data_IF_108283948063
#
_entry.id   IF_108283948063
#
_cell.length_a   1.000
_cell.length_b   1.000
_cell.length_c   1.000
_cell.angle_alpha   90.00
_cell.angle_beta   90.00
_cell.angle_gamma   90.00
#
_symmetry.space_group_name_H-M   'P 1'
#
loop_
_entity.id
_entity.type
_entity.pdbx_description
1 polymer ?
#
# COMPACT_ATOMS: atom_id res chain seq x y z
N UNK A 1 22.27 -25.45 -10.75
CA UNK A 1 22.13 -24.79 -8.89
C UNK A 1 21.75 -23.33 -8.70
N UNK A 2 22.53 -22.21 -9.57
CA UNK A 2 22.02 -21.27 -9.54
C UNK A 2 20.41 -20.84 -9.71
N UNK A 3 19.79 -21.37 -10.00
CA UNK A 3 18.84 -21.24 -10.08
C UNK A 3 17.82 -21.37 -8.87
N UNK A 4 18.36 -22.37 -8.03
CA UNK A 4 17.43 -22.71 -6.42
C UNK A 4 18.07 -21.45 -5.85
N UNK A 5 19.91 -20.76 -6.00
CA UNK A 5 19.80 -20.06 -4.98
C UNK A 5 18.59 -19.11 -4.95
N UNK A 6 18.62 -17.98 -6.37
CA UNK A 6 17.90 -17.04 -6.85
C UNK A 6 16.52 -17.29 -6.36
N UNK A 7 15.83 -18.54 -6.73
CA UNK A 7 14.20 -18.89 -6.10
C UNK A 7 14.27 -18.64 -4.27
N UNK A 8 15.09 -19.42 -3.54
CA UNK A 8 15.52 -18.90 -2.34
C UNK A 8 15.49 -17.63 -1.82
N UNK A 9 16.08 -17.05 -2.85
CA UNK A 9 16.30 -15.45 -1.95
C UNK A 9 15.24 -14.85 -2.75
N UNK A 10 14.49 -14.64 -2.92
CA UNK A 10 13.13 -14.05 -3.73
C UNK A 10 11.81 -14.63 -2.80
N UNK A 11 11.91 -15.65 -2.77
CA UNK A 11 10.68 -16.54 -1.72
C UNK A 11 11.39 -15.75 -0.37
N UNK A 12 12.16 -15.76 -0.28
CA UNK A 12 12.82 -15.46 1.75
C UNK A 12 12.80 -13.65 1.42
N UNK A 13 12.47 -12.79 0.62
CA UNK A 13 12.53 -11.38 -0.02
C UNK A 13 10.98 -10.85 0.37
N UNK A 14 10.86 -9.49 0.66
CA UNK A 14 9.55 -8.57 0.45
C UNK A 14 9.82 -7.56 -0.85
N UNK A 15 8.68 -7.77 -1.01
CA UNK A 15 8.38 -6.41 -2.30
C UNK A 15 7.54 -5.34 -1.62
N UNK A 16 7.90 -4.20 -1.48
CA UNK A 16 7.55 -3.09 -0.89
C UNK A 16 6.79 -2.05 -2.43
N UNK A 17 5.55 -2.58 -2.80
CA UNK A 17 4.96 -1.82 -4.09
C UNK A 17 4.29 -0.31 -3.31
N UNK A 18 4.76 0.59 -3.56
CA UNK A 18 4.74 1.65 -3.33
C UNK A 18 3.66 2.81 -3.87
N UNK A 19 2.58 2.79 -4.15
CA UNK A 19 1.88 3.71 -4.92
C UNK A 19 0.88 4.48 -4.61
N UNK A 20 0.91 5.70 -5.19
CA UNK A 20 -0.34 6.66 -4.78
C UNK A 20 -2.13 5.58 -4.50
N UNK A 21 -3.10 6.07 -3.63
CA UNK A 21 -4.25 5.91 -3.70
C UNK A 21 -4.95 6.57 -3.45
N UNK A 22 -6.36 6.49 -3.81
CA UNK A 22 -7.29 7.72 -3.53
C UNK A 22 -7.57 7.73 -1.88
N UNK A 23 -8.06 9.12 -1.26
CA UNK A 23 -8.35 9.87 0.16
C UNK A 23 -10.10 10.07 -0.24
N UNK A 24 -10.74 9.84 0.69
CA UNK A 24 -11.95 10.21 0.53
C UNK A 24 -12.12 11.78 0.03
N UNK A 25 -13.06 11.94 -1.54
CA UNK A 25 -12.92 13.32 -1.92
C UNK A 25 -14.51 13.60 -1.00
N UNK A 26 -14.44 14.87 -0.92
CA UNK A 26 -15.85 15.68 -0.34
C UNK A 26 -16.95 15.60 -1.00
N UNK A 27 -16.91 15.86 -2.30
CA UNK A 27 -17.76 15.47 -3.04
C UNK A 27 -18.09 13.85 -3.67
N UNK A 28 -17.27 13.17 -3.36
CA UNK A 28 -17.51 11.64 -4.13
C UNK A 28 -17.60 10.83 -3.09
N UNK A 29 -18.08 10.90 -1.58
CA UNK A 29 -17.62 9.79 -0.50
C UNK A 29 -18.32 8.58 -0.77
N UNK A 30 -19.33 8.39 -1.58
CA UNK A 30 -19.97 7.28 -2.01
C UNK A 30 -19.04 6.14 -2.80
N UNK A 31 -18.11 7.31 -3.61
CA UNK A 31 -16.70 6.15 -4.40
C UNK A 31 -15.72 5.04 -3.44
N UNK A 32 -15.81 5.30 -2.09
CA UNK A 32 -15.15 5.15 -0.75
C UNK A 32 -15.83 3.60 -0.54
N UNK A 33 -15.15 2.89 0.22
CA UNK A 33 -15.56 1.71 0.94
C UNK A 33 -16.83 2.42 2.46
N UNK A 34 -17.73 1.85 2.46
CA UNK A 34 -18.90 2.95 3.87
C UNK A 34 -18.11 2.61 5.26
N UNK A 35 -17.12 2.53 5.19
CA UNK A 35 -16.46 2.19 6.51
C UNK A 35 -15.00 2.51 6.80
N UNK A 36 -14.18 2.47 5.55
CA UNK A 36 -13.26 2.84 5.48
C UNK A 36 -12.68 4.21 4.77
N UNK A 37 -12.84 5.08 5.51
CA UNK A 37 -12.50 6.62 5.13
C UNK A 37 -11.19 6.87 5.53
N UNK A 38 -10.15 6.35 4.85
CA UNK A 38 -8.78 7.13 4.09
C UNK A 38 -8.73 9.04 4.45
N UNK A 39 -7.67 9.83 5.02
CA UNK A 39 -7.55 10.92 4.96
C UNK A 39 -6.63 11.56 4.91
N UNK A 40 -6.58 12.53 5.23
CA UNK A 40 -5.34 13.44 4.98
C UNK A 40 -4.36 13.54 6.04
N UNK A 41 -3.24 13.18 6.05
CA UNK A 41 -2.57 13.70 7.50
C UNK A 41 -2.52 12.40 8.56
N UNK A 42 -3.33 11.58 8.13
CA UNK A 42 -3.47 10.47 8.94
C UNK A 42 -2.94 8.75 8.52
N UNK A 43 -1.20 9.15 7.91
CA UNK A 43 -0.61 7.91 7.57
C UNK A 43 -0.93 7.33 5.98
N UNK A 44 0.69 6.89 5.82
CA UNK A 44 0.56 6.04 4.41
C UNK A 44 -0.95 5.29 4.35
N UNK A 45 -1.94 4.50 3.27
CA UNK A 45 -2.54 3.90 3.09
C UNK A 45 -1.85 2.25 2.94
N UNK A 46 -2.26 1.19 3.54
CA UNK A 46 -2.33 -0.06 3.43
C UNK A 46 -3.13 -0.24 2.09
N UNK A 47 -2.98 -1.15 1.13
CA UNK A 47 -4.18 -1.29 -0.17
C UNK A 47 -4.38 -2.69 0.24
N UNK A 48 -5.92 -2.67 0.14
CA UNK A 48 -6.48 -4.15 0.48
C UNK A 48 -7.61 -4.77 -0.58
N UNK A 49 -7.59 -5.52 -1.61
CA UNK A 49 -8.40 -5.83 -2.15
C UNK A 49 -8.87 -7.82 -2.60
N UNK A 50 -9.88 -7.58 -2.77
CA UNK A 50 -10.21 -9.35 -2.21
C UNK A 50 -10.35 -10.08 -3.35
N UNK A 51 -10.60 -9.18 -4.80
CA UNK A 51 -9.85 -9.43 -6.24
C UNK A 51 -8.56 -9.50 -6.40
N UNK A 52 -7.55 -9.23 -5.20
CA UNK A 52 -6.33 -9.33 -5.88
C UNK A 52 -5.60 -7.93 -6.85
N UNK A 53 -6.57 -7.21 -6.30
CA UNK A 53 -5.90 -5.74 -7.56
C UNK A 53 -5.00 -5.41 -6.88
N UNK A 54 -4.99 -5.32 -5.09
CA UNK A 54 -3.26 -5.30 -5.06
C UNK A 54 -2.94 -7.13 -4.24
N UNK A 55 -1.52 -6.51 -3.94
CA UNK A 55 -1.03 -7.88 -3.92
C UNK A 55 -1.02 -8.47 -2.13
N UNK A 56 -1.14 -7.19 -1.51
CA UNK A 56 -1.40 -7.25 0.15
C UNK A 56 -2.18 -8.41 0.49
N UNK A 57 -2.27 -9.19 1.28
CA UNK A 57 -2.70 -10.37 2.04
C UNK A 57 -1.99 -10.23 3.55
N UNK A 58 -2.37 -11.02 4.46
CA UNK A 58 -2.37 -10.58 6.07
C UNK A 58 -1.18 -11.28 6.21
N UNK A 59 -0.18 -11.64 5.68
CA UNK A 59 1.29 -11.46 5.80
C UNK A 59 2.08 -10.16 5.59
N UNK A 60 1.44 -9.60 4.10
CA UNK A 60 1.89 -8.29 4.09
C UNK A 60 1.32 -7.18 5.14
N UNK A 61 0.17 -7.12 5.28
CA UNK A 61 -0.73 -6.13 6.47
C UNK A 61 0.25 -6.35 7.55
N UNK A 62 0.48 -7.32 8.65
CA UNK A 62 1.26 -7.97 9.12
C UNK A 62 2.63 -7.16 9.45
N UNK A 63 3.41 -7.24 8.19
CA UNK A 63 4.83 -6.73 7.80
C UNK A 63 4.43 -5.09 7.92
N UNK A 64 3.50 -4.90 6.99
CA UNK A 64 3.78 -3.21 7.62
C UNK A 64 3.07 -2.56 8.44
N UNK A 65 2.35 -3.21 8.99
CA UNK A 65 2.37 -3.06 10.48
C UNK A 65 3.05 -2.70 11.75
N UNK A 66 3.86 -4.02 11.13
CA UNK A 66 5.42 -4.00 12.47
C UNK A 66 6.30 -2.30 11.68
N UNK A 67 6.51 -2.61 10.68
CA UNK A 67 7.43 -1.54 10.14
C UNK A 67 6.62 0.15 10.89
N UNK A 68 5.17 0.20 10.37
CA UNK A 68 4.73 1.62 11.06
C UNK A 68 4.81 1.72 12.28
N UNK A 69 4.78 0.68 13.70
CA UNK A 69 4.77 0.45 14.63
C UNK A 69 6.26 0.70 15.38
N UNK A 70 7.16 0.20 14.26
CA UNK A 70 8.84 0.66 14.84
C UNK A 70 8.87 1.72 14.51
N UNK A 71 8.62 2.39 13.62
CA UNK A 71 8.42 4.08 12.84
C UNK A 71 8.00 4.68 13.82
N UNK A 72 7.13 4.64 14.87
CA UNK A 72 6.11 5.30 15.41
C UNK A 72 5.26 6.31 14.97
N UNK A 73 4.76 5.66 13.66
CA UNK A 73 3.59 6.49 12.64
C UNK A 73 2.54 6.04 12.72
N UNK A 74 1.33 6.26 12.46
CA UNK A 74 -0.03 5.44 11.78
C UNK A 74 0.20 5.19 10.55
N UNK A 75 -0.54 4.01 10.22
CA UNK A 75 -1.32 4.07 8.74
C UNK A 75 -3.00 3.83 8.79
N UNK A 76 -3.33 3.68 7.27
CA UNK A 76 -4.76 3.75 6.98
C UNK A 76 -5.36 2.36 6.29
N UNK A 77 -6.29 1.06 6.10
CA UNK A 77 -6.65 0.88 5.76
C UNK A 77 -6.91 1.65 4.26
N UNK A 78 -7.14 1.24 2.94
CA UNK A 78 -7.69 1.35 1.45
C UNK A 78 -8.24 0.18 1.01
N UNK A 79 -9.43 -0.18 1.09
CA UNK A 79 -10.80 -0.57 0.46
C UNK A 79 -11.44 0.05 -0.49
N UNK A 80 -11.62 -0.49 -1.83
CA UNK A 80 -12.11 -0.17 -2.55
C UNK A 80 -13.62 -0.10 -2.59
N UNK A 81 -14.52 0.64 -2.50
CA UNK A 81 -16.24 0.35 -3.23
C UNK A 81 -16.45 -1.02 -3.83
N UNK A 82 -17.01 -1.67 -3.92
CA UNK A 82 -17.33 -2.98 -4.82
C UNK A 82 -18.14 -2.45 -5.71
N UNK A 83 -18.70 -1.61 -5.83
CA UNK A 83 -19.72 -1.04 -7.30
C UNK A 83 -18.58 0.02 -7.72
N UNK A 84 -17.69 0.05 -7.91
CA UNK A 84 -16.22 0.93 -8.82
C UNK A 84 -15.36 0.41 -8.91
N UNK A 85 -15.02 0.06 -10.04
CA UNK A 85 -13.54 -0.62 -10.55
C UNK A 85 -12.47 0.18 -10.05
N UNK A 86 -12.26 -1.16 -9.26
CA UNK A 86 -10.06 -0.73 -8.61
C UNK A 86 -9.24 -0.98 -9.48
N UNK A 87 -8.87 0.39 -9.56
CA UNK A 87 -7.29 -0.10 -10.30
C UNK A 87 -6.46 -1.18 -9.70
N UNK A 88 -5.22 -0.63 -10.39
CA UNK A 88 -4.35 -2.14 -10.14
C UNK A 88 -2.32 -1.03 -9.99
N UNK A 89 -1.84 -2.27 -9.53
CA UNK A 89 -0.56 -1.69 -9.16
C UNK A 89 0.56 -2.82 -9.83
N UNK A 90 1.50 -2.37 -9.97
CA UNK A 90 2.75 -3.13 -10.41
C UNK A 90 2.96 -4.22 -9.01
N UNK A 91 2.61 -4.52 -7.53
CA UNK A 91 2.42 -5.09 -6.74
C UNK A 91 1.92 -6.65 -7.31
N UNK A 92 0.82 -6.57 -8.06
CA UNK A 92 0.38 -7.97 -8.01
C UNK A 92 0.97 -8.63 -9.55
N UNK A 93 1.83 -7.64 -10.01
CA UNK A 93 2.19 -8.14 -11.70
C UNK A 93 3.26 -8.67 -10.91
N UNK A 94 4.06 -8.09 -9.99
CA UNK A 94 5.34 -8.28 -9.46
C UNK A 94 5.05 -9.83 -8.88
N UNK A 95 4.46 -9.71 -7.81
CA UNK A 95 4.19 -10.98 -6.67
C UNK A 95 3.96 -12.36 -7.88
N UNK A 96 3.12 -11.85 -8.73
CA UNK A 96 2.55 -13.11 -9.98
C UNK A 96 4.27 -13.84 -10.32
N UNK A 97 4.60 -12.70 -10.97
CA UNK A 97 6.08 -12.89 -12.23
C UNK A 97 7.14 -13.85 -11.10
N UNK A 98 7.20 -13.48 -10.05
CA UNK A 98 8.64 -13.66 -9.59
C UNK A 98 8.62 -14.53 -8.11
N UNK A 99 7.01 -14.56 -8.10
CA UNK A 99 6.33 -15.29 -6.76
C UNK A 99 7.08 -14.79 -5.16
N UNK A 100 7.37 -13.23 -5.07
CA UNK A 100 7.55 -12.77 -4.11
C UNK A 100 6.29 -12.07 -3.02
N UNK A 101 6.92 -12.27 -2.34
CA UNK A 101 5.67 -11.88 -0.87
C UNK A 101 5.72 -10.05 -1.35
N UNK A 102 4.48 -9.61 -1.37
CA UNK A 102 4.10 -8.26 -1.35
C UNK A 102 3.42 -7.48 -0.68
N UNK A 103 3.85 -6.52 -0.22
CA UNK A 103 2.75 -5.37 0.06
C UNK A 103 2.67 -4.53 -0.68
N UNK A 104 1.38 -3.76 -1.10
CA UNK A 104 1.06 -2.44 -1.60
C UNK A 104 0.56 -1.70 -0.38
N UNK A 105 1.45 -0.31 -0.92
CA UNK A 105 0.91 0.82 -0.01
C UNK A 105 1.17 2.43 -0.70
N UNK A 106 0.67 2.94 -0.04
CA UNK A 106 1.17 4.82 -0.49
C UNK A 106 0.85 5.55 0.11
N UNK A 107 1.36 6.44 -0.59
CA UNK A 107 0.34 7.47 -0.09
C UNK A 107 -1.24 7.94 -1.01
N UNK A 108 -1.85 8.25 0.16
CA UNK A 108 -3.18 9.01 -0.22
C UNK A 108 -3.26 10.54 -0.78
N UNK A 109 -4.09 10.34 -1.69
CA UNK A 109 -4.45 11.41 -3.28
C UNK A 109 -5.51 12.14 -3.06
N UNK A 110 -6.00 13.65 -2.66
CA UNK A 110 -6.81 13.92 -3.49
C UNK A 110 -7.05 14.60 -4.71
N UNK A 111 -7.91 14.27 -5.81
CA UNK A 111 -7.79 14.14 -7.39
C UNK A 111 -6.82 13.63 -7.99
N UNK A 112 -6.43 12.76 -7.62
CA UNK A 112 -5.51 11.51 -8.22
C UNK A 112 -5.94 11.66 -10.28
N UNK A 113 -4.47 11.88 -10.97
CA UNK A 113 -4.73 11.64 -12.16
C UNK A 113 -5.35 13.34 -12.47
N UNK A 114 -5.22 14.34 -11.53
CA UNK A 114 -5.69 15.90 -12.02
C UNK A 114 -4.42 16.28 -12.79
N UNK A 115 -3.95 17.66 -13.16
CA UNK A 115 -3.26 18.66 -13.39
C UNK A 115 -3.30 19.35 -11.25
N UNK A 116 -4.22 18.90 -10.82
CA UNK A 116 -3.30 19.23 -9.16
C UNK A 116 -4.07 18.56 -8.10
N UNK A 117 -3.10 17.08 -8.06
CA UNK A 117 -3.09 16.00 -6.86
C UNK A 117 -2.42 17.15 -5.84
N UNK A 118 -3.16 16.55 -4.66
CA UNK A 118 -2.80 16.90 -3.24
C UNK A 118 -2.86 15.98 -1.97
N UNK A 119 -1.59 15.68 -1.88
CA UNK A 119 -1.33 14.90 -0.37
C UNK A 119 -1.38 15.48 1.10
N UNK A 120 -0.88 14.65 2.03
CA UNK A 120 -0.77 15.40 3.62
C UNK A 120 0.95 15.35 3.85
N UNK A 121 1.05 16.45 4.02
CA UNK A 121 2.16 16.64 3.89
C UNK A 121 3.03 15.61 5.48
N UNK A 122 2.36 15.26 6.29
CA UNK A 122 2.88 14.26 6.90
C UNK A 122 2.66 12.96 6.47
N UNK A 123 1.86 12.54 5.50
CA UNK A 123 1.99 11.08 5.28
C UNK A 123 3.29 11.09 4.25
N UNK A 124 3.95 11.99 3.69
CA UNK A 124 4.95 11.57 3.00
C UNK A 124 5.99 11.38 4.03
N UNK A 125 6.32 12.29 5.28
CA UNK A 125 7.12 11.85 6.57
C UNK A 125 6.89 10.22 6.82
N UNK A 126 5.57 9.99 7.30
CA UNK A 126 4.75 8.41 7.73
C UNK A 126 5.48 7.77 6.63
N UNK A 127 5.15 7.83 5.69
CA UNK A 127 5.66 6.96 4.57
C UNK A 127 7.06 6.31 4.33
N UNK A 128 7.78 7.53 4.48
CA UNK A 128 9.33 7.75 4.36
C UNK A 128 9.73 6.78 5.28
N UNK A 129 9.67 7.02 6.69
CA UNK A 129 9.89 6.35 7.94
C UNK A 129 9.51 4.78 8.28
N UNK A 130 8.17 4.81 7.54
CA UNK A 130 7.69 3.46 7.04
C UNK A 130 8.42 2.69 6.62
N UNK A 131 9.18 2.90 4.87
CA UNK A 131 9.83 2.72 4.14
C UNK A 131 11.56 2.58 4.56
N UNK A 132 12.07 3.51 5.79
CA UNK A 132 13.31 3.37 6.11
C UNK A 132 13.00 1.92 7.19
N UNK A 133 12.07 1.54 7.59
CA UNK A 133 12.17 0.12 8.77
C UNK A 133 12.10 -0.65 7.69
N UNK A 134 11.54 -0.84 6.73
CA UNK A 134 11.26 -1.92 5.88
C UNK A 134 12.72 -2.46 5.14
N UNK A 135 13.42 -1.55 4.77
CA UNK A 135 14.95 -1.51 4.43
C UNK A 135 16.14 -1.60 5.70
N UNK A 136 15.63 -1.98 6.56
CA UNK A 136 16.45 -1.94 8.15
C UNK A 136 15.95 -3.15 8.27
N UNK A 137 15.34 -4.47 7.70
CA UNK A 137 14.89 -5.78 7.94
C UNK A 137 14.45 -6.14 9.45
N UNK A 138 13.46 -5.28 9.93
CA UNK A 138 12.59 -5.25 11.33
C UNK A 138 11.58 -5.99 10.65
#
# INVERSE_FOLDING_TARGET
>A
MAGQGRARAIAGSWLLSADAGHLVHPNYAERHDPVNHPRVNHGPLLKINANQRYATDAGGEAAFARWCGVAGVPFQEFVSNNDVPCGSTIGPISATRLGIRTVDVGLGLLSMHSAREMCGVRDVEHLTAAVREFFRGV
#
